data_IF_431811939090
#
_entry.id   IF_431811939090
#
_cell.length_a   1.000
_cell.length_b   1.000
_cell.length_c   1.000
_cell.angle_alpha   90.00
_cell.angle_beta   90.00
_cell.angle_gamma   90.00
#
_symmetry.space_group_name_H-M   'P 1'
#
loop_
_entity.id
_entity.type
_entity.pdbx_description
1 polymer ?
#
# COMPACT_ATOMS: atom_id res chain seq x y z
N UNK A 1 22.86 19.20 -4.30
CA UNK A 1 21.52 19.04 -4.43
C UNK A 1 20.65 20.24 -4.77
N UNK A 2 19.15 19.97 -5.46
CA UNK A 2 19.11 20.50 -6.08
C UNK A 2 17.23 21.22 -5.57
N UNK A 3 16.72 22.50 -5.74
CA UNK A 3 15.84 22.91 -5.23
C UNK A 3 14.33 22.65 -6.08
N UNK A 4 14.49 22.34 -7.33
CA UNK A 4 13.48 22.68 -8.27
C UNK A 4 13.74 20.95 -8.92
N UNK A 5 12.57 21.19 -9.53
CA UNK A 5 12.41 19.76 -11.02
C UNK A 5 12.97 20.63 -12.13
N UNK A 6 13.19 21.48 -12.27
CA UNK A 6 13.21 22.60 -13.56
C UNK A 6 14.83 22.40 -13.52
N UNK A 7 15.51 22.34 -12.09
CA UNK A 7 16.88 22.17 -12.43
C UNK A 7 17.53 21.17 -12.68
N UNK A 8 16.67 20.11 -12.33
CA UNK A 8 17.22 18.88 -13.10
C UNK A 8 17.17 18.69 -14.37
N UNK A 9 15.96 19.00 -15.01
CA UNK A 9 15.80 19.23 -16.69
C UNK A 9 17.17 20.12 -16.90
N UNK A 10 17.56 21.34 -16.37
CA UNK A 10 18.20 21.68 -17.13
C UNK A 10 20.00 21.42 -17.26
N UNK A 11 20.26 20.79 -16.21
CA UNK A 11 21.47 20.05 -15.57
C UNK A 11 21.69 19.10 -15.85
N UNK A 12 20.75 17.72 -15.93
CA UNK A 12 21.25 16.57 -15.86
C UNK A 12 21.44 16.00 -17.74
N UNK A 13 22.23 15.01 -17.80
CA UNK A 13 22.29 14.42 -18.74
C UNK A 13 21.53 13.17 -18.94
N UNK A 14 21.29 12.52 -18.07
CA UNK A 14 20.36 11.23 -17.47
C UNK A 14 19.78 11.90 -16.50
N UNK A 15 17.82 11.54 -17.05
CA UNK A 15 16.94 11.57 -15.63
C UNK A 15 16.47 9.99 -15.68
N UNK A 16 16.08 9.72 -14.48
CA UNK A 16 15.73 8.50 -14.04
C UNK A 16 14.93 9.25 -13.05
N UNK A 17 13.62 8.23 -13.53
CA UNK A 17 11.85 8.50 -12.51
C UNK A 17 11.57 7.42 -11.61
N UNK A 18 11.74 7.96 -10.28
CA UNK A 18 11.36 7.32 -9.04
C UNK A 18 9.84 7.62 -8.26
N UNK A 19 8.96 7.94 -9.05
CA UNK A 19 8.18 8.75 -8.40
C UNK A 19 6.60 7.81 -8.38
N UNK A 20 5.44 7.72 -7.18
CA UNK A 20 4.26 7.37 -7.94
C UNK A 20 3.36 8.06 -8.74
N UNK A 21 2.74 7.23 -9.30
CA UNK A 21 1.41 7.81 -10.26
C UNK A 21 0.10 8.49 -8.98
N UNK A 22 0.37 10.08 -9.11
CA UNK A 22 -0.28 11.04 -8.69
C UNK A 22 -0.84 12.01 -9.88
N UNK A 23 -1.95 12.57 -9.25
CA UNK A 23 -2.52 13.73 -10.06
C UNK A 23 -1.56 15.35 -10.30
N UNK A 24 -0.45 15.22 -9.52
CA UNK A 24 0.89 15.70 -9.34
C UNK A 24 1.88 15.43 -10.57
N UNK A 25 1.93 14.08 -11.06
CA UNK A 25 3.29 13.15 -11.47
C UNK A 25 2.91 12.79 -12.90
N UNK A 26 1.39 12.44 -12.87
CA UNK A 26 1.01 12.24 -14.43
C UNK A 26 0.92 12.85 -15.26
N UNK A 27 1.93 12.56 -16.55
CA UNK A 27 2.43 13.44 -17.56
C UNK A 27 3.53 14.24 -17.33
N UNK A 28 4.43 14.23 -16.30
CA UNK A 28 4.74 15.08 -15.31
C UNK A 28 6.61 15.52 -16.74
N UNK A 29 6.76 14.35 -17.75
CA UNK A 29 7.69 14.23 -18.70
C UNK A 29 6.81 14.40 -19.51
N UNK A 30 6.53 15.44 -20.64
CA UNK A 30 5.64 16.32 -21.48
C UNK A 30 6.62 17.23 -22.57
N UNK A 31 6.06 17.48 -23.42
CA UNK A 31 6.77 18.44 -24.27
C UNK A 31 7.65 19.91 -23.58
N UNK A 32 6.49 20.75 -22.86
CA UNK A 32 7.05 21.80 -22.11
C UNK A 32 8.49 21.48 -21.13
N UNK A 33 8.42 20.00 -20.59
CA UNK A 33 9.38 19.66 -19.50
C UNK A 33 10.68 19.03 -20.22
N UNK A 34 10.60 18.27 -21.74
CA UNK A 34 11.36 17.85 -22.50
C UNK A 34 12.22 19.39 -23.32
N UNK A 35 11.74 20.39 -23.89
CA UNK A 35 12.20 21.95 -24.25
C UNK A 35 13.02 21.89 -23.17
N UNK A 36 13.28 22.10 -21.56
CA UNK A 36 13.87 22.64 -20.61
C UNK A 36 15.04 21.65 -20.65
N UNK A 37 14.94 20.59 -21.06
CA UNK A 37 16.19 19.34 -20.92
C UNK A 37 17.33 20.05 -21.74
N UNK A 38 18.63 19.08 -21.85
CA UNK A 38 19.70 19.40 -22.51
C UNK A 38 19.21 18.25 -23.70
N UNK A 39 19.96 19.36 -25.17
CA UNK A 39 19.59 18.56 -25.86
C UNK A 39 20.86 17.23 -26.03
N UNK A 40 20.21 15.99 -26.12
CA UNK A 40 20.57 14.48 -26.02
C UNK A 40 20.55 13.99 -24.55
N UNK A 41 20.17 14.63 -24.11
CA UNK A 41 19.26 14.15 -22.69
C UNK A 41 19.13 12.31 -22.79
N UNK A 42 19.24 11.49 -21.84
CA UNK A 42 18.83 10.37 -21.84
C UNK A 42 17.83 10.53 -20.69
N UNK A 43 16.44 9.59 -21.20
CA UNK A 43 15.24 9.28 -19.86
C UNK A 43 15.10 8.02 -19.65
N UNK A 44 15.35 7.78 -18.13
CA UNK A 44 14.96 6.18 -18.14
C UNK A 44 13.49 5.98 -17.02
N UNK A 45 12.33 5.45 -17.39
CA UNK A 45 11.42 5.14 -16.75
C UNK A 45 11.13 3.80 -16.18
N UNK A 46 11.35 3.50 -14.99
CA UNK A 46 10.78 2.29 -14.59
C UNK A 46 10.23 1.86 -13.21
N UNK A 47 9.14 3.26 -12.82
CA UNK A 47 8.59 3.38 -11.94
C UNK A 47 6.84 3.45 -12.62
N UNK A 48 6.29 4.17 -13.24
CA UNK A 48 5.02 4.19 -13.78
C UNK A 48 4.46 4.75 -15.37
N UNK A 49 4.30 4.11 -15.76
CA UNK A 49 4.00 4.26 -17.44
C UNK A 49 3.38 5.79 -17.45
N UNK A 50 2.22 6.47 -16.99
CA UNK A 50 1.80 7.52 -16.61
C UNK A 50 2.81 9.01 -16.75
N UNK A 51 3.62 8.77 -16.39
CA UNK A 51 5.05 9.51 -15.92
C UNK A 51 5.33 10.48 -16.89
N UNK A 52 5.04 9.65 -18.45
CA UNK A 52 5.59 9.90 -19.32
C UNK A 52 4.77 10.26 -20.56
N UNK A 53 4.35 11.29 -21.32
CA UNK A 53 3.83 11.45 -22.53
C UNK A 53 4.66 10.66 -23.66
N UNK A 54 3.79 9.33 -23.90
CA UNK A 54 4.37 8.34 -24.93
C UNK A 54 4.58 9.78 -26.58
N UNK A 55 3.31 10.32 -26.71
CA UNK A 55 3.33 11.24 -28.24
C UNK A 55 4.62 11.86 -28.25
N UNK A 56 5.13 13.02 -27.21
CA UNK A 56 5.94 13.73 -26.67
C UNK A 56 7.12 13.33 -26.80
N UNK A 57 7.32 12.13 -25.88
CA UNK A 57 8.84 10.83 -25.90
C UNK A 57 9.48 10.87 -27.36
N UNK A 58 8.01 10.54 -28.34
CA UNK A 58 8.87 9.89 -29.74
C UNK A 58 9.10 10.78 -30.93
N UNK A 59 8.35 12.25 -30.01
CA UNK A 59 8.50 13.24 -31.07
C UNK A 59 9.91 14.10 -30.63
N UNK A 60 10.61 14.45 -29.38
CA UNK A 60 11.89 14.28 -28.88
C UNK A 60 12.86 13.40 -29.45
N UNK A 61 12.75 12.20 -29.17
CA UNK A 61 13.54 11.17 -30.33
C UNK A 61 13.76 11.32 -31.48
N UNK A 62 12.81 12.11 -32.30
CA UNK A 62 12.68 12.33 -33.37
C UNK A 62 13.60 12.87 -33.86
N UNK A 63 13.31 14.25 -33.06
CA UNK A 63 14.11 15.31 -33.33
C UNK A 63 15.64 15.20 -32.75
N UNK A 64 15.58 14.59 -31.61
CA UNK A 64 17.13 14.04 -31.38
C UNK A 64 17.49 14.77 -29.96
N UNK A 65 16.10 15.82 -29.50
CA UNK A 65 16.41 16.55 -28.74
C UNK A 65 16.24 15.33 -27.08
N UNK A 66 15.81 14.02 -27.34
CA UNK A 66 16.48 13.04 -26.12
C UNK A 66 16.78 12.19 -27.25
N UNK A 67 18.66 11.85 -26.51
CA UNK A 67 18.79 10.76 -27.28
C UNK A 67 18.46 9.39 -27.12
N UNK A 68 17.89 8.87 -25.82
CA UNK A 68 17.41 7.70 -25.42
C UNK A 68 16.38 7.82 -24.15
N UNK A 69 15.28 6.63 -24.67
CA UNK A 69 14.75 6.42 -23.70
C UNK A 69 14.52 5.08 -23.08
N UNK A 70 14.61 4.63 -21.90
CA UNK A 70 14.78 3.19 -21.71
C UNK A 70 12.73 3.36 -20.43
N UNK A 71 12.82 2.27 -21.04
CA UNK A 71 10.97 2.09 -20.27
C UNK A 71 10.57 0.53 -19.77
N UNK A 72 9.77 0.66 -18.89
CA UNK A 72 9.67 -0.85 -18.72
C UNK A 72 8.29 -0.92 -18.91
N UNK A 73 7.85 0.07 -19.44
CA UNK A 73 6.02 0.32 -19.92
C UNK A 73 6.43 0.00 -21.48
N UNK A 74 6.23 -0.66 -22.11
CA UNK A 74 6.21 -0.83 -23.66
C UNK A 74 4.68 -0.62 -23.54
N UNK A 75 4.50 -0.15 -24.56
CA UNK A 75 3.26 0.38 -25.52
C UNK A 75 3.66 -0.42 -27.07
N UNK A 76 2.97 -0.59 -27.69
CA UNK A 76 3.16 -0.70 -29.39
C UNK A 76 4.28 0.66 -29.94
N UNK A 77 3.57 1.77 -29.78
CA UNK A 77 4.31 3.08 -30.13
C UNK A 77 6.02 3.10 -29.60
N UNK A 78 5.84 2.77 -28.45
CA UNK A 78 7.04 2.80 -27.38
C UNK A 78 8.04 2.36 -28.02
N UNK A 79 7.72 0.98 -28.26
CA UNK A 79 8.43 -0.48 -28.39
C UNK A 79 9.05 -0.13 -30.36
N UNK A 80 8.32 0.53 -31.05
CA UNK A 80 8.44 0.25 -32.14
C UNK A 80 9.57 2.37 -32.10
N UNK A 81 9.46 2.35 -30.73
CA UNK A 81 10.29 3.95 -31.24
C UNK A 81 11.62 4.04 -31.46
N UNK A 82 12.28 5.32 -32.41
CA UNK A 82 13.68 5.57 -32.43
C UNK A 82 14.45 5.34 -30.75
N UNK A 83 15.41 4.91 -31.31
CA UNK A 83 16.26 4.64 -29.39
C UNK A 83 15.79 4.61 -28.41
N UNK A 84 14.51 3.75 -27.95
CA UNK A 84 14.39 3.56 -27.11
C UNK A 84 14.78 1.85 -26.99
N UNK A 85 14.87 1.77 -25.60
CA UNK A 85 14.96 0.35 -25.00
C UNK A 85 13.65 0.01 -24.30
N UNK A 86 12.36 -0.59 -24.88
CA UNK A 86 11.27 -1.35 -24.35
C UNK A 86 11.36 -2.56 -23.06
N UNK A 87 11.30 -2.64 -21.88
CA UNK A 87 11.37 -3.94 -21.65
C UNK A 87 9.86 -4.20 -20.69
N UNK A 88 9.47 -5.58 -20.86
CA UNK A 88 8.49 -5.49 -20.64
C UNK A 88 8.03 -6.00 -19.22
N UNK A 89 8.24 -5.13 -18.74
CA UNK A 89 7.38 -4.89 -17.09
C UNK A 89 8.25 -5.73 -16.47
N UNK A 90 9.30 -5.89 -15.98
CA UNK A 90 10.14 -6.86 -15.15
C UNK A 90 11.20 -6.52 -14.06
N UNK A 91 10.80 -5.18 -13.77
CA UNK A 91 11.34 -4.40 -12.89
C UNK A 91 11.85 -5.58 -11.45
N UNK A 92 10.44 -5.86 -11.38
CA UNK A 92 10.37 -6.84 -10.16
C UNK A 92 10.55 -8.30 -10.03
N UNK A 93 11.11 -8.84 -11.49
CA UNK A 93 11.07 -10.14 -12.40
C UNK A 93 12.12 -10.71 -11.48
N UNK A 94 12.83 -10.33 -10.44
CA UNK A 94 13.88 -11.56 -10.08
C UNK A 94 13.38 -12.45 -8.86
N UNK A 95 13.87 -13.50 -9.17
CA UNK A 95 13.89 -14.53 -7.65
C UNK A 95 14.22 -13.69 -6.86
N UNK A 96 15.18 -13.15 -6.19
CA UNK A 96 14.60 -12.58 -4.63
C UNK A 96 14.33 -11.73 -4.55
N UNK A 97 13.30 -11.32 -5.65
CA UNK A 97 12.21 -10.23 -5.78
C UNK A 97 10.81 -10.77 -5.19
N UNK A 98 10.45 -12.28 -5.88
CA UNK A 98 9.96 -13.11 -5.15
C UNK A 98 9.85 -13.59 -3.74
N UNK A 99 11.04 -14.18 -3.38
CA UNK A 99 11.36 -14.61 -2.60
C UNK A 99 10.93 -13.44 -0.99
N UNK A 100 11.19 -12.62 -1.67
CA UNK A 100 10.97 -11.50 -0.49
C UNK A 100 9.45 -11.23 -0.17
N UNK A 101 8.90 -11.10 -1.70
CA UNK A 101 7.45 -10.58 -1.62
C UNK A 101 6.79 -11.82 -0.87
N UNK A 102 7.07 -13.28 -1.31
CA UNK A 102 6.35 -14.38 -1.04
C UNK A 102 6.41 -14.37 0.55
N UNK A 103 7.62 -14.06 1.48
CA UNK A 103 7.69 -14.32 2.69
C UNK A 103 7.39 -13.20 3.15
N UNK A 104 6.96 -11.76 2.55
CA UNK A 104 6.29 -10.71 3.35
C UNK A 104 4.66 -11.11 3.31
N UNK A 105 4.41 -11.94 2.44
CA UNK A 105 3.05 -12.56 2.48
C UNK A 105 2.62 -13.12 3.62
N UNK A 106 3.44 -14.11 3.53
CA UNK A 106 3.15 -15.02 4.36
C UNK A 106 3.36 -14.77 5.78
N UNK A 107 3.99 -14.24 6.45
CA UNK A 107 4.49 -13.42 7.77
C UNK A 107 3.65 -12.85 7.77
N UNK A 108 2.39 -11.53 6.66
CA UNK A 108 1.43 -10.88 7.27
C UNK A 108 0.27 -11.93 7.56
N UNK A 109 -0.22 -12.75 6.86
CA UNK A 109 -1.11 -13.73 6.80
C UNK A 109 -1.16 -14.08 8.27
N UNK A 110 0.19 -14.65 8.46
CA UNK A 110 0.26 -15.60 9.47
C UNK A 110 0.32 -14.91 11.07
N UNK A 111 0.86 -13.44 10.68
CA UNK A 111 0.48 -12.78 12.18
C UNK A 111 -0.96 -11.91 11.90
N UNK A 112 -1.56 -12.08 11.33
CA UNK A 112 -3.06 -11.72 10.92
C UNK A 112 -4.12 -13.12 11.43
N UNK A 113 -3.81 -14.40 11.18
CA UNK A 113 -4.38 -15.81 11.39
C UNK A 113 -4.01 -15.50 13.22
N UNK A 114 -2.82 -15.50 13.60
CA UNK A 114 -1.89 -16.08 14.91
C UNK A 114 -2.42 -14.81 15.68
N UNK A 115 -1.96 -13.51 15.51
CA UNK A 115 -2.38 -12.33 16.26
C UNK A 115 -3.06 -11.51 16.24
N UNK A 116 -3.76 -11.43 14.91
CA UNK A 116 -4.65 -10.82 14.59
C UNK A 116 -4.38 -9.09 14.05
N UNK A 117 -2.92 -9.12 13.97
CA UNK A 117 -2.93 -7.77 13.58
C UNK A 117 -2.54 -7.77 11.69
N UNK A 118 -2.56 -6.43 11.85
CA UNK A 118 -2.79 -6.13 9.84
C UNK A 118 -1.54 -5.31 9.96
N UNK A 119 -1.01 -5.60 9.32
CA UNK A 119 0.20 -4.53 8.30
C UNK A 119 0.08 -4.78 6.72
N UNK A 120 0.22 -3.43 6.14
CA UNK A 120 0.29 -3.10 4.85
C UNK A 120 -1.10 -3.90 4.12
N UNK A 121 -2.07 -3.74 4.83
CA UNK A 121 -3.81 -3.51 4.20
C UNK A 121 -4.13 -2.77 3.12
N UNK A 122 -4.26 -2.98 2.37
CA UNK A 122 -4.37 -1.94 1.13
C UNK A 122 -5.50 -1.73 1.24
N UNK A 123 -6.82 -2.35 1.70
CA UNK A 123 -8.29 -2.14 2.26
C UNK A 123 -8.81 -1.73 3.15
N UNK A 124 -7.94 -2.03 4.41
CA UNK A 124 -8.42 -2.48 5.92
C UNK A 124 -7.55 -1.64 6.98
N UNK A 125 -7.59 -1.21 8.41
CA UNK A 125 -6.62 -0.22 8.67
C UNK A 125 -5.58 -1.28 9.72
N UNK A 126 -4.39 -0.54 9.64
CA UNK A 126 -3.54 -1.52 9.81
C UNK A 126 -3.37 -1.44 11.45
N UNK A 127 -3.32 -2.54 11.99
CA UNK A 127 -3.31 -2.61 13.63
C UNK A 127 -2.29 -3.67 14.40
N UNK A 128 -1.85 -3.04 15.30
CA UNK A 128 -0.14 -3.59 16.20
C UNK A 128 -1.36 -3.83 17.58
N UNK A 129 -1.38 -5.12 17.51
CA UNK A 129 -1.58 -5.42 19.76
C UNK A 129 -0.56 -6.22 20.13
N UNK A 130 0.51 -6.20 19.22
CA UNK A 130 1.77 -7.27 19.80
C UNK A 130 0.89 -8.40 19.88
N UNK A 131 1.65 -9.52 20.25
CA UNK A 131 1.87 -10.72 20.59
C UNK A 131 0.37 -11.02 22.16
N UNK A 132 -0.25 -11.60 22.00
CA UNK A 132 -0.72 -12.41 22.96
C UNK A 132 0.17 -12.96 24.51
N UNK A 133 0.32 -12.52 25.26
CA UNK A 133 1.09 -12.92 26.43
C UNK A 133 0.27 -14.01 27.25
N UNK A 134 -0.75 -13.79 27.54
CA UNK A 134 -1.77 -14.22 28.91
C UNK A 134 -3.14 -14.07 28.63
N UNK A 135 -4.35 -14.93 28.90
CA UNK A 135 -5.74 -15.06 28.58
C UNK A 135 -5.94 -15.37 27.25
N UNK A 136 -7.13 -14.77 26.39
CA UNK A 136 -7.27 -14.77 25.35
C UNK A 136 -7.44 -13.98 24.63
N UNK A 137 -7.08 -13.95 23.05
CA UNK A 137 -8.13 -12.59 21.99
C UNK A 137 -9.23 -12.40 21.13
N UNK A 138 -9.90 -11.59 21.44
CA UNK A 138 -10.96 -11.46 20.48
C UNK A 138 -11.23 -10.09 19.92
N UNK A 139 -11.02 -10.90 18.29
CA UNK A 139 -11.04 -9.49 17.02
C UNK A 139 -12.50 -9.53 16.32
N UNK A 140 -12.66 -8.24 16.39
CA UNK A 140 -14.00 -7.74 15.86
C UNK A 140 -13.62 -6.43 14.49
N UNK A 141 -14.20 -7.25 13.23
CA UNK A 141 -14.18 -6.53 12.67
C UNK A 141 -15.76 -5.80 12.30
N UNK A 142 -15.95 -4.81 12.30
CA UNK A 142 -17.10 -3.74 12.91
C UNK A 142 -16.96 -2.58 11.55
N UNK A 143 -18.53 -2.01 11.25
CA UNK A 143 -18.42 -0.73 10.73
C UNK A 143 -18.15 0.41 11.68
N UNK A 144 -17.76 1.41 11.01
CA UNK A 144 -17.04 2.77 11.51
C UNK A 144 -18.07 3.77 11.75
N UNK A 145 -18.77 3.24 13.09
CA UNK A 145 -20.28 4.10 13.42
C UNK A 145 -19.60 4.42 15.01
N UNK A 146 -20.02 5.38 15.64
CA UNK A 146 -20.38 5.96 16.67
C UNK A 146 -20.85 4.55 18.13
N UNK A 147 -20.26 4.56 18.90
CA UNK A 147 -20.75 4.23 20.22
C UNK A 147 -20.11 2.21 20.21
N UNK A 148 -19.77 1.85 18.82
CA UNK A 148 -19.51 0.61 18.96
C UNK A 148 -18.53 -0.09 20.17
N UNK A 149 -17.27 0.70 20.47
CA UNK A 149 -16.77 0.38 21.54
C UNK A 149 -16.83 0.20 22.60
N UNK A 150 -17.84 1.07 23.33
CA UNK A 150 -18.59 0.86 24.15
C UNK A 150 -20.16 0.00 24.49
N UNK A 151 -20.02 -0.38 23.18
CA UNK A 151 -21.07 -1.86 23.54
C UNK A 151 -20.27 -3.19 23.78
N UNK A 152 -19.22 -3.20 23.27
CA UNK A 152 -17.76 -4.28 23.49
C UNK A 152 -17.73 -4.30 24.74
N UNK A 153 -17.25 -2.94 25.57
CA UNK A 153 -16.38 -3.48 26.64
C UNK A 153 -17.81 -2.97 27.78
N UNK A 154 -19.10 -2.83 27.33
CA UNK A 154 -20.17 -3.17 28.36
C UNK A 154 -20.52 -4.22 28.26
N UNK A 155 -20.29 -5.24 27.45
CA UNK A 155 -20.74 -6.83 27.62
C UNK A 155 -19.68 -7.58 27.97
N UNK A 156 -18.27 -6.96 28.02
CA UNK A 156 -17.44 -8.10 28.68
C UNK A 156 -17.46 -7.68 30.76
N UNK A 157 -17.77 -6.19 30.93
CA UNK A 157 -18.36 -5.67 32.07
C UNK A 157 -18.88 -6.41 32.69
N UNK A 158 -20.11 -6.91 31.87
CA UNK A 158 -21.46 -7.23 32.95
C UNK A 158 -21.66 -8.44 32.84
N UNK A 159 -20.47 -8.95 32.09
CA UNK A 159 -19.61 -10.81 32.34
C UNK A 159 -18.91 -10.72 33.34
N UNK A 160 -18.50 -9.90 33.99
CA UNK A 160 -17.16 -9.74 34.93
C UNK A 160 -15.54 -10.05 34.17
N UNK A 161 -15.50 -9.88 33.18
CA UNK A 161 -14.55 -10.14 32.43
C UNK A 161 -13.52 -8.50 32.13
N UNK A 162 -12.32 -8.86 32.48
CA UNK A 162 -11.22 -8.00 32.69
C UNK A 162 -10.65 -8.14 31.19
N UNK A 163 -10.54 -6.62 30.81
CA UNK A 163 -9.78 -6.40 29.61
C UNK A 163 -8.65 -6.32 29.68
N UNK A 164 -7.31 -6.98 29.63
CA UNK A 164 -5.88 -6.70 29.86
C UNK A 164 -5.44 -5.82 28.67
N UNK A 165 -5.95 -5.67 27.43
CA UNK A 165 -5.50 -4.97 25.91
C UNK A 165 -6.85 -4.47 24.88
N UNK A 166 -6.60 -3.29 24.92
CA UNK A 166 -7.52 -2.83 24.07
C UNK A 166 -7.27 -2.12 22.33
N UNK A 167 -6.94 -2.32 21.31
CA UNK A 167 -6.55 -1.08 20.38
C UNK A 167 -7.63 -1.53 19.08
N UNK A 168 -8.16 -0.51 19.09
CA UNK A 168 -9.23 0.00 17.54
C UNK A 168 -8.84 0.66 16.70
N UNK A 169 -8.51 0.60 15.23
CA UNK A 169 -8.10 1.39 14.31
C UNK A 169 -9.09 1.47 12.92
N UNK A 170 -9.49 2.60 12.71
CA UNK A 170 -10.70 2.84 11.25
C UNK A 170 -9.75 2.85 10.07
N UNK A 171 -10.47 2.80 9.15
CA UNK A 171 -9.93 2.91 7.46
C UNK A 171 -10.88 2.95 6.89
N UNK A 172 -11.78 4.56 6.48
CA UNK A 172 -12.66 4.99 6.01
C UNK A 172 -14.18 4.38 6.94
N UNK A 173 -15.19 3.60 6.33
CA UNK A 173 -16.32 3.09 6.38
C UNK A 173 -16.37 1.58 7.57
N UNK A 174 -14.74 0.82 7.94
CA UNK A 174 -14.57 -0.34 8.41
C UNK A 174 -13.35 0.73 9.52
N UNK A 175 -13.68 -0.69 10.71
CA UNK A 175 -13.08 -0.19 11.82
C UNK A 175 -12.63 -1.83 12.42
N UNK A 176 -11.64 -2.19 12.97
CA UNK A 176 -11.12 -3.54 13.73
C UNK A 176 -10.56 -3.02 14.93
N UNK A 177 -11.07 -3.43 15.72
CA UNK A 177 -11.52 -3.83 17.07
C UNK A 177 -10.51 -5.21 17.65
N UNK A 178 -9.04 -5.08 18.29
CA UNK A 178 -8.35 -6.44 18.93
C UNK A 178 -8.47 -6.09 20.59
N UNK A 179 -9.21 -7.12 21.20
CA UNK A 179 -9.51 -7.04 22.58
C UNK A 179 -8.78 -8.29 23.23
N UNK A 180 -8.06 -7.94 24.48
CA UNK A 180 -7.63 -9.10 24.77
C UNK A 180 -7.97 -9.42 26.32
N UNK A 181 -8.47 -10.66 26.95
CA UNK A 181 -9.48 -11.06 28.19
C UNK A 181 -8.72 -11.40 28.82
N UNK A 182 -8.50 -11.40 30.07
CA UNK A 182 -8.00 -11.99 31.30
C UNK A 182 -8.64 -13.81 31.20
N UNK A 183 -8.95 -14.28 30.25
CA UNK A 183 -9.97 -15.92 30.43
C UNK A 183 -8.85 -16.83 30.00
N UNK A 184 -8.46 -17.83 30.35
CA UNK A 184 -7.25 -18.70 29.51
C UNK A 184 -7.90 -19.63 28.79
N UNK A 185 -9.12 -20.53 29.34
CA UNK A 185 -9.49 -22.11 28.64
C UNK A 185 -10.64 -22.27 28.15
N UNK A 186 -11.38 -21.03 28.48
CA UNK A 186 -12.90 -20.98 27.57
C UNK A 186 -13.49 -19.98 27.52
N UNK A 187 -13.40 -19.51 26.28
CA UNK A 187 -13.92 -18.07 25.38
C UNK A 187 -15.69 -17.69 26.01
N UNK A 188 -15.68 -16.29 26.25
CA UNK A 188 -16.99 -16.16 26.37
C UNK A 188 -17.86 -16.29 26.02
N UNK A 189 -18.53 -17.07 25.40
CA UNK A 189 -19.60 -17.66 24.44
C UNK A 189 -21.02 -16.88 24.50
N UNK A 190 -21.27 -16.37 25.59
CA UNK A 190 -22.40 -15.43 25.62
C UNK A 190 -22.07 -13.77 25.60
N UNK A 191 -20.32 -13.56 26.00
CA UNK A 191 -20.45 -11.88 25.34
C UNK A 191 -20.12 -12.20 24.05
N UNK A 192 -19.25 -13.27 23.74
CA UNK A 192 -19.15 -13.46 22.07
C UNK A 192 -20.29 -13.19 20.97
N UNK A 193 -21.12 -13.75 21.35
CA UNK A 193 -22.95 -14.32 20.82
C UNK A 193 -23.45 -12.93 20.67
N UNK A 194 -23.83 -12.52 21.76
CA UNK A 194 -24.23 -10.50 22.45
C UNK A 194 -23.05 -9.80 21.05
N UNK A 195 -22.12 -9.61 20.79
CA UNK A 195 -21.37 -9.06 20.41
C UNK A 195 -21.39 -9.37 18.58
N UNK A 196 -21.38 -10.55 18.72
CA UNK A 196 -21.72 -10.85 16.80
C UNK A 196 -23.72 -10.07 16.68
N UNK A 197 -24.39 -10.05 17.64
CA UNK A 197 -25.81 -9.31 17.13
C UNK A 197 -25.64 -7.84 17.09
N UNK A 198 -24.81 -7.16 17.97
CA UNK A 198 -24.61 -6.00 17.11
C UNK A 198 -24.54 -5.41 15.60
N UNK A 199 -25.34 -4.70 15.89
CA UNK A 199 -25.93 -3.82 14.45
C UNK A 199 -24.27 -3.15 14.10
N UNK A 200 -23.87 -3.48 12.57
CA UNK A 200 -22.58 -3.59 12.41
C UNK A 200 -21.16 -3.76 12.79
N UNK A 201 -21.70 -5.11 14.09
CA UNK A 201 -20.66 -5.89 13.64
C UNK A 201 -20.75 -6.79 12.09
N UNK A 202 -19.56 -6.90 11.73
CA UNK A 202 -19.31 -8.10 10.37
C UNK A 202 -18.55 -9.16 10.56
N UNK A 203 -17.21 -9.47 11.68
CA UNK A 203 -17.05 -10.41 12.01
C UNK A 203 -16.33 -10.82 13.08
N UNK A 204 -16.37 -11.53 14.58
CA UNK A 204 -15.64 -11.92 14.90
C UNK A 204 -14.73 -13.57 15.29
N UNK A 205 -13.64 -13.10 15.24
CA UNK A 205 -12.66 -13.97 15.84
C UNK A 205 -12.42 -14.28 16.89
N UNK A 206 -12.17 -15.43 17.24
CA UNK A 206 -11.28 -16.53 18.80
C UNK A 206 -9.51 -16.08 18.28
N UNK A 207 -8.77 -15.90 19.10
CA UNK A 207 -7.51 -15.89 18.56
C UNK A 207 -6.86 -16.54 20.05
#
# INVERSE_FOLDING_TARGET
HVNTREEIYQECDYITLHLPSTDNTEGMINKESIELMKDGVSILNFARNTLVNDDDIIEALNAGKVSKYVSDFPTPAIANAKNTIAIPHLGASTEESEDNCATMAVKQVKDYIENGNITNSVNFPSVDAGRLIEGSRITIIHKNIPQMLNQFTTIFGSEDINISNLVNKSKGNNAYTVIDIDVECDYPEVAINKIKEINGVLKVRKL
#
